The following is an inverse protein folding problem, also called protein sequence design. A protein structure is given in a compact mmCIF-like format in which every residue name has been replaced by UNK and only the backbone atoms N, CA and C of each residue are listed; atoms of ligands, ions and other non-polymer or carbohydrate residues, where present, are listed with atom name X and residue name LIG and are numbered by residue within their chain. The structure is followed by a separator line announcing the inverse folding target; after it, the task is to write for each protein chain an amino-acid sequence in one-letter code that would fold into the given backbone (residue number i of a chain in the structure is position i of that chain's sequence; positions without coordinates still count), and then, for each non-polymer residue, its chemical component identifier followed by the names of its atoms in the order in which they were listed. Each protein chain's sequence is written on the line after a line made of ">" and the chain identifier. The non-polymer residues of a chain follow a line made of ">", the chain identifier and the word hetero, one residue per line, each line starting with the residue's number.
data_IF_976898674678
#
_entry.id   IF_976898674678
#
_cell.length_a   1.000
_cell.length_b   1.000
_cell.length_c   1.000
_cell.angle_alpha   90.00
_cell.angle_beta   90.00
_cell.angle_gamma   90.00
#
_symmetry.space_group_name_H-M   'P 1'
#
loop_
_entity.id
_entity.type
_entity.pdbx_description
1 polymer ?
#
# COMPACT_ATOMS: atom_id res chain seq x y z
N UNK A 1 11.00 -20.59 -4.66
CA UNK A 1 10.01 -19.60 -5.53
C UNK A 1 9.73 -18.11 -5.21
N UNK A 2 9.25 -17.80 -3.88
CA UNK A 2 9.37 -16.31 -3.39
C UNK A 2 10.52 -15.78 -3.86
N UNK A 3 11.93 -16.08 -3.55
CA UNK A 3 13.01 -14.96 -4.51
C UNK A 3 12.93 -14.78 -5.88
N UNK A 4 12.40 -15.61 -6.59
CA UNK A 4 12.56 -15.62 -8.42
C UNK A 4 10.98 -15.20 -8.36
N UNK A 5 10.19 -14.76 -7.70
CA UNK A 5 8.98 -13.45 -7.91
C UNK A 5 9.33 -12.44 -7.23
N UNK A 6 10.13 -12.08 -6.47
CA UNK A 6 10.94 -10.95 -6.33
C UNK A 6 12.32 -10.03 -7.31
N UNK A 7 12.86 -11.40 -8.22
CA UNK A 7 13.79 -10.73 -8.63
C UNK A 7 13.11 -10.08 -10.04
N UNK A 8 11.76 -11.20 -10.75
CA UNK A 8 10.89 -10.73 -11.68
C UNK A 8 10.18 -9.45 -11.52
N UNK A 9 9.81 -9.26 -10.30
CA UNK A 9 9.05 -7.93 -10.31
C UNK A 9 10.06 -6.66 -10.13
N UNK A 10 11.21 -7.03 -9.96
CA UNK A 10 12.48 -5.62 -10.57
C UNK A 10 12.55 -5.71 -11.50
N UNK A 11 12.75 -7.03 -12.62
CA UNK A 11 13.25 -6.76 -14.10
C UNK A 11 11.77 -6.48 -14.70
N UNK A 12 10.91 -6.92 -14.47
CA UNK A 12 9.62 -6.13 -15.25
C UNK A 12 9.31 -4.68 -14.90
N UNK A 13 10.14 -4.07 -13.53
CA UNK A 13 9.43 -2.67 -13.77
C UNK A 13 10.91 -1.94 -14.19
N UNK A 14 11.74 -2.50 -14.71
CA UNK A 14 13.09 -2.23 -14.99
C UNK A 14 12.42 -1.75 -16.50
N UNK A 15 12.19 -2.96 -17.06
CA UNK A 15 11.61 -3.31 -18.42
C UNK A 15 10.96 -2.55 -19.09
N UNK A 16 9.87 -1.73 -18.30
CA UNK A 16 9.04 -1.00 -17.84
C UNK A 16 9.28 0.12 -18.52
N UNK A 17 10.43 0.85 -17.26
CA UNK A 17 10.90 1.78 -17.48
C UNK A 17 11.69 2.62 -18.50
N UNK A 18 12.36 1.23 -19.35
CA UNK A 18 13.43 1.10 -20.27
C UNK A 18 13.12 2.22 -21.24
N UNK A 19 11.85 2.34 -21.60
CA UNK A 19 11.54 3.10 -22.88
C UNK A 19 12.07 4.41 -22.56
N UNK A 20 11.78 5.32 -21.56
CA UNK A 20 11.77 6.45 -20.79
C UNK A 20 13.68 6.50 -20.93
N UNK A 21 14.15 5.77 -20.65
CA UNK A 21 15.71 5.56 -20.37
C UNK A 21 16.18 6.58 -19.33
N UNK A 22 15.60 6.36 -18.01
CA UNK A 22 15.50 7.19 -16.60
C UNK A 22 16.01 5.81 -15.81
N UNK A 23 16.91 5.99 -15.10
CA UNK A 23 16.89 5.11 -14.00
C UNK A 23 15.83 5.36 -12.94
N UNK A 24 15.26 4.10 -12.37
CA UNK A 24 14.32 4.15 -11.14
C UNK A 24 15.01 4.79 -10.48
N UNK A 25 14.48 5.68 -9.74
CA UNK A 25 14.23 6.46 -8.66
C UNK A 25 13.94 6.02 -7.20
N UNK A 26 12.48 5.32 -7.73
CA UNK A 26 12.49 4.39 -6.01
C UNK A 26 11.13 3.58 -6.60
N UNK A 27 11.61 2.37 -6.51
CA UNK A 27 10.55 1.29 -6.55
C UNK A 27 10.02 0.99 -5.14
N UNK A 28 8.29 0.62 -5.60
CA UNK A 28 7.75 -0.01 -4.18
C UNK A 28 7.52 -1.01 -4.46
N UNK A 29 7.30 -2.55 -4.05
CA UNK A 29 6.91 -3.42 -4.48
C UNK A 29 5.74 -4.05 -2.84
N UNK A 30 4.91 -4.54 -3.80
CA UNK A 30 3.47 -4.55 -2.63
C UNK A 30 3.84 -6.24 -2.64
N UNK A 31 3.88 -7.33 -1.70
CA UNK A 31 4.49 -8.13 -1.52
C UNK A 31 2.90 -8.54 -0.64
N UNK A 32 1.86 -9.74 -0.97
CA UNK A 32 0.88 -10.53 -0.07
C UNK A 32 1.20 -11.21 1.34
N UNK A 33 1.00 -10.12 2.40
CA UNK A 33 0.98 -10.94 3.25
C UNK A 33 2.63 -10.82 4.02
N UNK A 34 3.36 -11.42 4.73
CA UNK A 34 4.51 -11.27 5.35
C UNK A 34 5.56 -11.46 4.53
N UNK A 35 6.66 -10.84 3.91
CA UNK A 35 7.57 -11.36 2.87
C UNK A 35 8.63 -12.25 3.41
N UNK A 36 9.01 -13.40 3.02
CA UNK A 36 9.86 -13.98 3.53
C UNK A 36 11.50 -13.38 3.19
N UNK A 37 12.51 -13.56 4.54
CA UNK A 37 13.82 -12.81 4.51
C UNK A 37 14.30 -13.40 3.02
N UNK A 38 14.37 -14.21 2.14
CA UNK A 38 14.74 -14.78 1.05
C UNK A 38 14.53 -13.45 -0.27
N UNK A 39 12.98 -13.34 -0.11
CA UNK A 39 12.19 -12.36 -0.83
C UNK A 39 12.82 -10.97 -0.57
N UNK A 40 12.88 -10.49 0.24
CA UNK A 40 13.61 -9.14 0.43
C UNK A 40 15.10 -9.46 -0.10
N UNK A 41 15.76 -9.86 0.59
CA UNK A 41 17.42 -10.24 0.02
C UNK A 41 17.13 -10.19 -1.53
N UNK A 42 16.63 -11.10 -2.23
CA UNK A 42 16.41 -11.40 -3.85
C UNK A 42 15.66 -9.74 -4.54
N UNK A 43 15.06 -9.24 -3.69
CA UNK A 43 14.69 -7.56 -4.33
C UNK A 43 15.93 -6.72 -4.53
N UNK A 44 16.36 -7.08 -3.15
CA UNK A 44 17.36 -6.12 -3.13
C UNK A 44 18.44 -6.58 -4.16
N UNK A 45 18.79 -7.48 -4.21
CA UNK A 45 19.63 -7.68 -5.22
C UNK A 45 19.84 -7.47 -6.35
N UNK A 46 18.34 -7.35 -6.75
CA UNK A 46 18.12 -7.43 -8.54
C UNK A 46 17.86 -5.61 -8.46
N UNK A 47 17.37 -4.99 -7.38
CA UNK A 47 17.54 -3.75 -7.95
C UNK A 47 19.05 -3.13 -8.25
N UNK A 48 19.83 -3.38 -7.18
CA UNK A 48 21.22 -3.28 -7.43
C UNK A 48 21.48 -3.21 -8.69
N UNK A 49 21.22 -4.57 -9.14
CA UNK A 49 21.67 -4.90 -10.56
C UNK A 49 20.87 -4.78 -11.47
N UNK A 50 20.20 -3.96 -11.55
CA UNK A 50 18.99 -2.71 -12.26
C UNK A 50 19.22 -1.29 -12.40
N UNK A 51 19.73 -0.91 -11.44
CA UNK A 51 20.38 0.40 -10.88
C UNK A 51 18.98 1.25 -10.47
N UNK A 52 18.09 0.61 -9.64
CA UNK A 52 17.24 1.40 -8.51
C UNK A 52 17.91 1.77 -7.46
N UNK A 53 17.81 3.05 -7.23
CA UNK A 53 17.95 4.29 -6.40
C UNK A 53 17.36 3.48 -4.98
N UNK A 54 16.12 3.85 -5.00
CA UNK A 54 15.48 3.31 -3.44
C UNK A 54 14.48 2.49 -3.70
N UNK A 55 14.32 1.30 -3.02
CA UNK A 55 13.64 -0.06 -2.67
C UNK A 55 12.66 -0.11 -1.54
N UNK A 56 11.70 0.21 -1.80
CA UNK A 56 10.59 -0.35 -0.24
C UNK A 56 10.15 -1.46 -1.00
N UNK A 57 10.08 -2.59 0.33
CA UNK A 57 8.60 -3.76 -0.24
C UNK A 57 8.28 -3.66 1.43
N UNK A 58 6.94 -3.53 0.95
CA UNK A 58 5.58 -2.86 1.66
C UNK A 58 4.90 -4.74 1.68
N UNK A 59 4.91 -5.33 2.71
CA UNK A 59 4.08 -6.21 3.22
C UNK A 59 2.59 -5.73 3.65
N UNK A 60 1.65 -5.90 2.32
CA UNK A 60 0.50 -6.11 2.27
C UNK A 60 -0.52 -7.30 3.52
N UNK A 61 -0.64 -6.94 4.32
CA UNK A 61 -1.26 -7.84 4.61
C UNK A 61 -3.53 -7.68 4.51
N UNK A 62 -3.80 -8.19 3.81
CA UNK A 62 -5.37 -7.99 3.74
C UNK A 62 -5.58 -9.23 4.51
N UNK A 63 -7.21 -9.03 5.53
CA UNK A 63 -7.67 -9.33 6.43
C UNK A 63 -8.52 -10.13 6.04
N UNK A 64 -8.32 -11.89 6.17
CA UNK A 64 -9.26 -12.39 7.06
C UNK A 64 -8.67 -13.75 7.60
N UNK A 65 -9.12 -13.81 8.96
CA UNK A 65 -9.60 -15.19 9.51
C UNK A 65 -9.78 -15.41 11.00
N UNK A 66 -9.23 -14.26 11.87
CA UNK A 66 -9.46 -14.74 13.70
C UNK A 66 -9.08 -13.45 14.40
N UNK A 67 -9.92 -12.10 14.50
CA UNK A 67 -10.65 -11.80 15.65
C UNK A 67 -9.73 -10.65 15.45
N UNK A 68 -8.95 -9.98 15.16
CA UNK A 68 -7.50 -9.00 15.10
C UNK A 68 -8.36 -7.70 14.36
N UNK A 69 -9.46 -6.93 14.42
CA UNK A 69 -9.52 -5.66 14.76
C UNK A 69 -10.55 -5.28 13.17
N UNK A 70 -12.07 -4.97 13.17
CA UNK A 70 -12.29 -4.33 12.52
C UNK A 70 -12.34 -2.94 12.67
N UNK A 71 -12.01 -2.19 11.55
CA UNK A 71 -11.52 -0.49 11.78
C UNK A 71 -12.75 0.04 11.86
N UNK A 72 -13.42 0.89 13.12
CA UNK A 72 -14.63 1.38 13.44
C UNK A 72 -14.41 2.65 13.25
N UNK A 73 -15.18 3.66 13.06
CA UNK A 73 -15.23 5.34 13.24
C UNK A 73 -16.51 5.31 14.34
N UNK A 74 -16.19 6.03 15.35
CA UNK A 74 -17.26 6.53 16.57
C UNK A 74 -17.36 7.76 17.20
N UNK A 75 -18.37 7.81 17.39
CA UNK A 75 -18.96 8.94 18.45
C UNK A 75 -19.98 8.96 18.93
N UNK A 76 -20.04 10.27 19.78
CA UNK A 76 -21.23 9.55 20.94
C UNK A 76 -22.43 9.62 20.13
N UNK A 77 -22.90 10.58 19.06
CA UNK A 77 -23.81 11.25 18.54
C UNK A 77 -24.24 9.96 17.67
N UNK A 78 -23.17 9.72 16.92
CA UNK A 78 -24.12 8.59 15.36
C UNK A 78 -23.52 7.42 15.85
N UNK A 79 -23.00 6.99 17.26
CA UNK A 79 -22.14 5.37 17.31
C UNK A 79 -21.22 5.40 16.29
N UNK A 80 -21.13 3.67 16.20
CA UNK A 80 -20.19 2.75 15.49
C UNK A 80 -20.56 3.29 13.44
N UNK A 81 -19.87 3.69 13.09
CA UNK A 81 -19.68 3.69 11.37
C UNK A 81 -18.48 3.36 10.95
N UNK A 82 -18.99 2.69 9.54
CA UNK A 82 -17.78 2.31 8.45
C UNK A 82 -16.41 3.85 8.45
N UNK A 83 -15.69 3.64 8.63
CA UNK A 83 -14.42 4.86 8.41
C UNK A 83 -14.37 4.72 6.57
N UNK A 84 -13.98 6.31 6.67
CA UNK A 84 -13.91 6.48 5.18
C UNK A 84 -12.80 5.47 4.09
N UNK A 85 -12.82 5.66 2.96
CA UNK A 85 -11.85 5.24 1.68
C UNK A 85 -10.68 6.47 2.05
N UNK A 86 -9.49 6.14 2.28
CA UNK A 86 -8.69 7.05 2.27
C UNK A 86 -7.91 7.14 3.76
N UNK A 87 -8.68 6.84 4.86
CA UNK A 87 -8.26 7.15 6.11
C UNK A 87 -6.95 6.04 6.66
N UNK A 88 -5.61 6.75 6.39
CA UNK A 88 -4.80 5.78 7.01
C UNK A 88 -4.10 6.23 8.40
N UNK A 89 -3.52 5.74 9.54
CA UNK A 89 -2.86 5.91 10.73
C UNK A 89 -1.62 4.56 10.55
N UNK A 90 -0.34 5.14 11.22
CA UNK A 90 0.26 4.34 11.78
C UNK A 90 -0.12 3.86 12.74
N UNK A 91 0.38 2.44 13.14
CA UNK A 91 0.14 1.60 14.90
C UNK A 91 1.82 1.45 15.11
N UNK A 92 2.63 1.98 14.13
CA UNK A 92 3.98 1.34 14.80
C UNK A 92 5.07 2.40 13.72
N UNK A 93 6.19 2.36 13.83
CA UNK A 93 7.73 2.91 13.16
C UNK A 93 7.11 2.48 11.85
N UNK A 94 7.23 1.18 11.53
CA UNK A 94 7.05 0.67 10.12
C UNK A 94 5.43 0.30 9.56
N UNK A 95 4.43 0.03 10.00
CA UNK A 95 3.18 -0.43 10.30
C UNK A 95 2.10 0.93 10.08
N UNK A 96 1.42 0.53 9.22
CA UNK A 96 0.29 1.13 9.78
C UNK A 96 -1.49 0.83 8.68
N UNK A 97 -2.51 1.31 9.26
CA UNK A 97 -3.83 0.87 8.43
C UNK A 97 -4.11 1.54 7.60
N UNK A 98 -4.33 1.21 6.70
CA UNK A 98 -4.67 2.02 5.30
C UNK A 98 -6.62 1.17 5.12
N UNK A 99 -7.51 2.04 5.30
CA UNK A 99 -8.99 2.27 4.70
C UNK A 99 -9.22 2.34 2.95
N UNK A 100 -9.12 0.94 2.55
CA UNK A 100 -8.84 1.08 1.12
C UNK A 100 -10.22 1.05 0.37
N UNK A 101 -11.34 0.45 1.51
CA UNK A 101 -12.44 0.30 1.01
C UNK A 101 -14.12 1.48 1.77
N UNK A 102 -15.07 1.97 0.64
CA UNK A 102 -15.68 2.83 1.68
C UNK A 102 -15.85 3.84 0.37
N UNK A 103 -16.72 5.09 1.06
CA UNK A 103 -16.84 6.63 0.77
C UNK A 103 -15.99 7.21 1.22
N UNK A 104 -15.78 7.92 0.08
CA UNK A 104 -14.55 8.73 0.32
C UNK A 104 -14.47 10.17 1.63
N UNK A 105 -13.26 10.23 2.27
CA UNK A 105 -12.97 11.25 3.17
C UNK A 105 -13.69 12.55 2.79
N UNK A 106 -13.53 13.28 1.67
CA UNK A 106 -13.92 14.33 0.92
C UNK A 106 -15.68 13.80 0.48
N UNK A 107 -16.20 14.04 1.53
CA UNK A 107 -17.90 14.32 1.36
C UNK A 107 -18.15 15.50 1.94
N UNK A 108 -17.53 16.73 2.43
CA UNK A 108 -17.91 17.90 2.73
C UNK A 108 -17.27 18.92 2.37
N UNK A 109 -18.39 19.71 1.54
CA UNK A 109 -18.55 21.03 1.46
C UNK A 109 -19.02 20.94 -0.60
N UNK A 110 -19.80 21.08 -1.12
CA UNK A 110 -20.75 21.93 -2.24
C UNK A 110 -22.18 21.99 -1.77
N UNK A 111 -22.02 23.85 -1.02
CA UNK A 111 -23.33 24.20 -1.24
C UNK A 111 -24.03 24.55 -2.84
N UNK A 112 -25.66 24.89 -2.68
CA UNK A 112 -25.75 25.14 -3.48
C UNK A 112 -27.67 24.75 -3.96
N UNK A 113 -27.87 26.05 -2.97
CA UNK A 113 -29.20 26.91 -3.09
C UNK A 113 -30.23 26.73 -4.21
N UNK A 114 -31.50 26.80 -4.14
CA UNK A 114 -32.20 26.76 -5.74
C UNK A 114 -33.55 25.65 -4.48
N UNK A 115 -34.61 26.52 -4.53
CA UNK A 115 -35.82 27.53 -5.27
C UNK A 115 -35.80 26.05 -6.36
N UNK A 116 -37.40 25.55 -6.14
CA UNK A 116 -38.62 26.32 -6.10
C UNK A 116 -39.44 25.29 -5.03
#
# INVERSE_FOLDING_TARGET
>A
RSAATATAAVVAAHEAAAPARVPIARLVIHHDGRSPPEFIAAAKRAATAHDVRELDVVDVSREPAVATGRVLSWSKDRGTHRPPRGLWWAIGTDDAVAVTTGDDATGGGGGGGGGE
#
